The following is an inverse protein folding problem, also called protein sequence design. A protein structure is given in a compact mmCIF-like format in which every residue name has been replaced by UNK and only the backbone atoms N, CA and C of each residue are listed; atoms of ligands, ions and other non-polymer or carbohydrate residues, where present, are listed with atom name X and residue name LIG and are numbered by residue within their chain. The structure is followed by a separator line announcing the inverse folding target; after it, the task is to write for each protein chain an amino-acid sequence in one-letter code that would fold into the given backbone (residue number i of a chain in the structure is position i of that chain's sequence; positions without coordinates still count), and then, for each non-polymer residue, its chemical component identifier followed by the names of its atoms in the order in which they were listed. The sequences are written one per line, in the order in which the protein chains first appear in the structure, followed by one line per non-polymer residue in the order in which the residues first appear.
data_IF_836909529492
#
_entry.id   IF_836909529492
#
_cell.length_a   1.000
_cell.length_b   1.000
_cell.length_c   1.000
_cell.angle_alpha   90.00
_cell.angle_beta   90.00
_cell.angle_gamma   90.00
#
_symmetry.space_group_name_H-M   'P 1'
#
loop_
_entity.id
_entity.type
_entity.pdbx_description
1 polymer ?
#
# COMPACT_ATOMS: atom_id res chain seq x y z
N UNK A 1 14.71 0.76 44.67
CA UNK A 1 14.35 0.51 43.27
C UNK A 1 14.99 -0.30 42.95
N UNK A 2 15.42 -1.78 42.63
CA UNK A 2 15.43 -2.74 41.77
C UNK A 2 15.81 -2.20 40.13
N UNK A 3 16.34 -2.13 39.09
CA UNK A 3 15.71 -2.39 38.25
C UNK A 3 15.51 -3.53 37.12
N UNK A 4 14.42 -3.45 36.44
CA UNK A 4 14.25 -4.47 35.76
C UNK A 4 15.40 -4.91 34.79
N UNK A 5 15.31 -6.90 35.27
CA UNK A 5 16.79 -7.41 34.39
C UNK A 5 16.35 -7.31 32.82
N UNK A 6 17.34 -7.40 32.36
CA UNK A 6 17.01 -7.52 30.71
C UNK A 6 15.97 -8.24 29.98
N UNK A 7 16.26 -9.69 30.93
CA UNK A 7 15.48 -10.60 30.30
C UNK A 7 13.80 -10.51 30.78
N UNK A 8 13.67 -9.69 32.09
CA UNK A 8 12.07 -9.16 32.28
C UNK A 8 11.54 -8.16 31.09
N UNK A 9 12.68 -7.08 30.94
CA UNK A 9 12.25 -5.73 29.62
C UNK A 9 12.09 -6.68 28.31
N UNK A 10 12.70 -7.78 28.23
CA UNK A 10 12.55 -8.67 26.79
C UNK A 10 11.32 -9.22 26.96
N UNK A 11 10.87 -10.12 28.10
CA UNK A 11 9.55 -10.77 28.27
C UNK A 11 8.16 -9.57 27.67
N UNK A 12 8.15 -8.36 28.44
CA UNK A 12 7.40 -7.47 28.29
C UNK A 12 7.67 -6.94 27.09
N UNK A 13 8.47 -6.45 26.39
CA UNK A 13 8.55 -6.31 24.77
C UNK A 13 7.95 -7.53 23.87
N UNK A 14 8.40 -8.13 24.49
CA UNK A 14 7.41 -9.36 23.29
C UNK A 14 6.39 -9.34 23.27
N UNK A 15 5.85 -9.45 24.90
CA UNK A 15 3.91 -9.70 24.92
C UNK A 15 3.55 -8.07 24.51
N UNK A 16 4.34 -6.97 24.31
CA UNK A 16 3.61 -5.92 24.00
C UNK A 16 3.11 -6.17 22.30
N UNK A 17 4.53 -7.12 22.03
CA UNK A 17 4.39 -7.07 20.18
C UNK A 17 3.97 -8.04 19.74
N UNK A 18 3.81 -9.38 20.54
CA UNK A 18 2.34 -10.28 20.49
C UNK A 18 1.34 -9.48 20.27
N UNK A 19 0.77 -8.45 21.34
CA UNK A 19 -0.12 -7.77 21.45
C UNK A 19 -0.79 -6.56 20.13
N UNK A 20 0.11 -6.14 19.88
CA UNK A 20 -0.30 -5.25 18.56
C UNK A 20 0.13 -5.90 17.24
N UNK A 21 0.55 -7.45 16.70
CA UNK A 21 0.60 -8.13 16.08
C UNK A 21 -0.74 -8.85 15.70
N UNK A 22 -1.75 -8.73 16.77
CA UNK A 22 -2.89 -9.45 16.54
C UNK A 22 -4.23 -8.61 15.95
N UNK A 23 -3.48 -7.00 15.99
CA UNK A 23 -4.48 -5.94 15.32
C UNK A 23 -4.00 -6.03 13.34
N UNK A 24 -2.75 -6.30 13.69
CA UNK A 24 -2.32 -6.30 12.28
C UNK A 24 -0.86 -6.32 12.19
N UNK A 25 -0.44 -6.68 10.72
CA UNK A 25 1.14 -7.24 10.56
C UNK A 25 1.58 -5.41 10.25
N UNK A 26 2.83 -5.62 11.06
CA UNK A 26 3.49 -4.36 11.13
C UNK A 26 5.14 -4.86 10.23
N UNK A 27 5.48 -3.53 10.28
CA UNK A 27 6.92 -3.77 9.40
C UNK A 27 7.88 -3.46 10.22
N UNK A 28 9.23 -4.76 10.27
CA UNK A 28 9.83 -4.57 11.69
C UNK A 28 10.73 -3.10 11.85
N UNK A 29 10.96 -2.23 10.94
CA UNK A 29 11.10 -0.99 11.91
C UNK A 29 9.79 -0.20 12.36
N UNK A 30 8.48 -0.71 11.89
CA UNK A 30 7.76 -0.28 12.96
C UNK A 30 7.33 -0.80 13.89
N UNK A 31 7.99 -1.70 14.22
CA UNK A 31 8.15 -2.58 15.89
C UNK A 31 9.14 -2.08 16.40
N UNK A 32 10.34 -2.01 15.74
CA UNK A 32 11.29 -1.66 16.79
C UNK A 32 10.84 0.08 16.94
N UNK A 33 10.24 0.85 16.32
CA UNK A 33 9.94 2.27 16.27
C UNK A 33 9.24 2.87 17.62
N UNK A 34 8.28 1.76 17.49
CA UNK A 34 7.25 1.26 18.40
C UNK A 34 7.59 1.13 19.89
N UNK A 35 8.25 0.23 20.11
CA UNK A 35 9.19 -0.31 21.05
C UNK A 35 9.96 0.55 22.10
N UNK A 36 10.80 1.20 21.16
CA UNK A 36 11.64 2.32 21.24
C UNK A 36 10.56 3.44 22.26
N UNK A 37 9.71 4.01 21.65
CA UNK A 37 9.25 4.87 21.90
C UNK A 37 8.04 4.81 23.12
N UNK A 38 8.00 3.20 23.85
CA UNK A 38 7.86 2.81 24.98
C UNK A 38 8.46 2.77 25.93
N UNK A 39 10.30 2.85 25.71
CA UNK A 39 11.03 3.14 26.59
C UNK A 39 11.74 1.79 26.94
N UNK A 40 11.64 1.10 26.08
CA UNK A 40 12.49 -0.57 25.67
C UNK A 40 13.94 0.01 25.43
N UNK A 41 14.98 -0.69 25.96
CA UNK A 41 16.24 -0.24 25.20
C UNK A 41 16.55 -1.03 23.91
N UNK A 42 17.54 -0.30 23.92
CA UNK A 42 17.88 -0.94 22.15
C UNK A 42 17.95 -1.60 21.91
N UNK A 43 19.22 -2.81 23.06
CA UNK A 43 19.16 -4.17 23.17
C UNK A 43 18.07 -5.10 22.87
N UNK A 44 16.86 -4.78 24.07
CA UNK A 44 15.91 -5.29 24.04
C UNK A 44 15.36 -5.44 22.50
N UNK A 45 15.01 -4.22 21.72
CA UNK A 45 14.49 -4.22 20.75
C UNK A 45 14.29 -4.52 20.04
N UNK A 46 16.35 -5.18 19.78
CA UNK A 46 16.98 -5.46 18.38
C UNK A 46 16.82 -7.26 18.96
N UNK A 47 16.97 -7.48 20.20
CA UNK A 47 16.49 -8.94 20.79
C UNK A 47 15.04 -9.08 20.04
N UNK A 48 13.94 -8.45 20.52
CA UNK A 48 12.54 -8.63 19.98
C UNK A 48 12.10 -8.79 18.90
N UNK A 49 12.62 -7.76 17.97
CA UNK A 49 12.60 -7.64 16.56
C UNK A 49 13.23 -8.87 15.74
N UNK A 50 14.47 -9.54 16.17
CA UNK A 50 15.12 -10.89 15.65
C UNK A 50 14.63 -12.00 16.22
N UNK A 51 14.07 -11.94 17.02
CA UNK A 51 13.16 -12.96 17.89
C UNK A 51 11.61 -13.20 16.69
N UNK A 52 11.08 -11.79 16.69
CA UNK A 52 9.98 -11.94 15.63
C UNK A 52 10.19 -12.15 14.36
N UNK A 53 10.92 -11.88 13.45
CA UNK A 53 11.89 -12.51 12.39
C UNK A 53 12.00 -13.82 12.28
N UNK A 54 12.63 -14.42 13.12
CA UNK A 54 12.80 -15.83 13.16
C UNK A 54 11.72 -16.59 13.31
N UNK A 55 10.59 -15.94 14.23
CA UNK A 55 9.19 -17.05 14.65
C UNK A 55 8.59 -16.43 13.05
N UNK A 56 8.76 -15.81 11.87
CA UNK A 56 7.92 -15.32 11.49
C UNK A 56 6.81 -14.65 11.41
N UNK A 57 6.69 -13.76 12.40
CA UNK A 57 5.32 -12.94 12.84
C UNK A 57 5.79 -11.36 12.40
N UNK A 58 7.53 -11.46 12.00
CA UNK A 58 7.04 -9.86 11.49
C UNK A 58 8.15 -10.63 10.02
N UNK A 59 7.45 -10.27 9.01
CA UNK A 59 7.29 -10.36 7.21
C UNK A 59 7.57 -9.21 6.64
N UNK A 60 8.18 -8.68 6.45
CA UNK A 60 8.12 -7.40 5.46
C UNK A 60 7.92 -7.67 3.77
N UNK A 61 8.73 -8.47 3.15
CA UNK A 61 8.28 -8.95 2.24
C UNK A 61 6.50 -9.66 2.13
N UNK A 62 6.25 -10.26 2.97
CA UNK A 62 4.73 -10.93 3.09
C UNK A 62 4.07 -9.34 3.58
N UNK A 63 4.47 -8.45 3.87
CA UNK A 63 3.36 -7.31 4.27
C UNK A 63 3.47 -6.65 2.67
N UNK A 64 4.85 -6.12 2.23
CA UNK A 64 4.66 -5.69 0.82
C UNK A 64 4.15 -6.10 0.49
N UNK A 65 3.89 -7.18 0.05
CA UNK A 65 2.89 -7.94 -1.22
C UNK A 65 1.40 -8.08 -0.87
N UNK A 66 1.09 -7.99 0.33
CA UNK A 66 -0.47 -7.97 1.15
C UNK A 66 -0.75 -6.69 1.06
N UNK A 67 0.20 -5.61 1.39
CA UNK A 67 -0.43 -4.38 1.11
C UNK A 67 -0.71 -3.66 -0.35
N UNK A 68 0.58 -3.91 -1.18
CA UNK A 68 0.16 -3.62 -2.47
C UNK A 68 -0.75 -4.17 -3.35
N UNK A 69 -1.08 -5.42 -3.41
CA UNK A 69 -2.48 -6.00 -3.47
C UNK A 69 -3.60 -5.54 -3.24
N UNK A 70 -3.55 -5.21 -1.49
CA UNK A 70 -4.88 -4.72 -1.20
C UNK A 70 -5.12 -2.95 -1.98
N UNK A 71 -3.70 -2.18 -2.18
CA UNK A 71 -3.97 -1.06 -2.78
C UNK A 71 -4.03 -0.92 -4.15
N UNK A 72 -3.70 -1.78 -4.81
CA UNK A 72 -4.08 -2.08 -6.41
C UNK A 72 -5.55 -2.52 -6.56
N UNK A 73 -6.41 -3.44 -5.65
CA UNK A 73 -8.14 -3.53 -5.39
C UNK A 73 -8.81 -1.80 -4.98
N UNK A 74 -8.25 -1.43 -4.44
CA UNK A 74 -8.61 -0.13 -3.92
C UNK A 74 -8.38 0.71 -4.87
N UNK A 75 -7.82 0.45 -6.30
CA UNK A 75 -7.50 1.18 -7.65
C UNK A 75 -6.36 2.49 -7.36
N UNK A 76 -5.08 1.95 -6.14
CA UNK A 76 -4.31 2.99 -6.40
C UNK A 76 -3.50 2.95 -7.40
N UNK A 77 -2.85 3.60 -8.24
CA UNK A 77 -1.82 3.32 -9.12
C UNK A 77 0.00 2.95 -8.10
N UNK A 78 0.50 1.48 -8.73
CA UNK A 78 1.84 1.49 -8.05
C UNK A 78 2.56 2.56 -7.76
N UNK A 79 3.24 3.82 -8.26
CA UNK A 79 4.18 4.64 -7.79
C UNK A 79 3.33 5.46 -6.72
N UNK A 80 2.08 5.70 -6.83
CA UNK A 80 1.82 6.18 -5.31
C UNK A 80 2.47 5.06 -3.95
N UNK A 81 1.73 3.20 -3.87
CA UNK A 81 1.77 2.34 -3.56
C UNK A 81 2.99 2.25 -3.06
N UNK A 82 4.42 2.57 -3.87
CA UNK A 82 5.51 2.24 -3.68
C UNK A 82 6.01 3.42 -2.57
N UNK A 83 5.53 4.76 -2.59
CA UNK A 83 5.75 5.83 -1.65
C UNK A 83 4.98 5.56 -0.34
N UNK A 84 3.76 4.83 -0.18
CA UNK A 84 3.40 4.81 0.86
C UNK A 84 3.80 3.27 1.30
N UNK A 85 4.05 2.56 0.57
CA UNK A 85 5.02 1.37 1.50
C UNK A 85 6.40 1.95 2.10
N UNK A 86 7.26 2.55 1.14
CA UNK A 86 8.36 3.32 1.70
C UNK A 86 8.43 3.88 3.21
N UNK A 87 7.30 5.22 2.81
CA UNK A 87 6.82 5.93 4.00
C UNK A 87 6.48 4.71 5.76
N UNK A 88 6.06 3.91 5.50
CA UNK A 88 5.89 2.84 6.61
C UNK A 88 7.42 1.90 6.86
N UNK A 89 8.39 2.30 6.15
CA UNK A 89 9.48 1.66 6.41
C UNK A 89 10.09 0.50 5.92
N UNK A 90 9.05 -0.05 4.96
CA UNK A 90 9.10 -1.40 4.26
C UNK A 90 10.79 -1.26 3.43
N UNK A 91 11.14 -2.22 3.53
CA UNK A 91 12.48 -2.29 3.15
C UNK A 91 13.03 -2.01 1.35
N UNK A 92 13.01 -1.27 0.52
CA UNK A 92 13.17 -0.75 -0.75
C UNK A 92 13.12 -2.20 -1.82
N UNK A 93 13.44 -2.94 -1.24
CA UNK A 93 14.09 -4.56 -2.19
C UNK A 93 12.40 -5.12 -1.88
N UNK A 94 11.73 -5.37 -0.98
CA UNK A 94 10.71 -6.41 -0.64
C UNK A 94 9.62 -5.21 -1.66
N UNK A 95 9.69 -3.74 -1.48
CA UNK A 95 9.02 -3.09 -2.07
C UNK A 95 9.14 -3.26 -3.59
N UNK A 96 10.17 -3.22 -4.29
CA UNK A 96 10.11 -3.49 -5.81
C UNK A 96 9.95 -4.70 -5.64
N UNK A 97 9.98 -5.47 -5.88
CA UNK A 97 10.18 -7.04 -5.50
C UNK A 97 8.04 -6.99 -5.35
N UNK A 98 7.67 -6.75 -4.41
CA UNK A 98 5.76 -6.53 -4.24
C UNK A 98 5.34 -6.06 -5.49
N UNK A 99 6.03 -4.90 -5.60
CA UNK A 99 5.34 -3.85 -7.20
C UNK A 99 5.69 -5.08 -8.46
N UNK A 100 7.00 -5.49 -8.64
CA UNK A 100 7.27 -6.54 -9.98
C UNK A 100 6.24 -7.72 -10.21
N UNK A 101 5.84 -7.93 -8.88
CA UNK A 101 4.72 -9.17 -9.48
C UNK A 101 2.89 -8.13 -9.64
N UNK A 102 3.20 -9.50 -11.15
CA UNK A 102 2.23 -9.31 -11.91
C UNK A 102 0.98 -9.29 -10.68
N UNK A 103 -0.43 -8.99 -10.47
CA UNK A 103 -1.06 -8.52 -9.68
C UNK A 103 -2.31 -9.25 -10.26
N UNK A 104 -3.50 -9.67 -10.04
CA UNK A 104 -4.67 -10.17 -10.60
C UNK A 104 -5.10 -9.20 -12.14
N UNK A 105 -4.77 -8.46 -11.90
CA UNK A 105 -5.48 -7.23 -12.79
C UNK A 105 -4.18 -6.26 -13.22
N UNK A 106 -4.59 -5.94 -14.75
CA UNK A 106 -3.90 -5.37 -15.62
C UNK A 106 -3.90 -3.75 -14.88
N UNK A 107 -2.75 -2.83 -15.37
CA UNK A 107 -3.08 -1.64 -15.05
C UNK A 107 -4.33 -0.90 -16.00
N UNK A 108 -4.31 -0.88 -16.83
CA UNK A 108 -5.70 -0.75 -17.49
C UNK A 108 -6.95 -1.20 -16.79
N UNK A 109 -7.04 -2.42 -16.37
CA UNK A 109 -8.53 -2.57 -16.25
C UNK A 109 -8.57 -1.98 -14.59
N UNK A 110 -7.75 -1.69 -13.62
CA UNK A 110 -7.35 -0.65 -12.80
C UNK A 110 -8.13 0.57 -13.09
N UNK A 111 -7.18 1.31 -14.32
CA UNK A 111 -7.39 2.30 -14.75
C UNK A 111 -9.01 2.47 -14.87
N UNK A 112 -9.41 1.88 -15.74
CA UNK A 112 -11.16 1.34 -16.15
C UNK A 112 -12.06 1.51 -15.11
N UNK A 113 -11.86 0.69 -14.04
CA UNK A 113 -12.45 0.33 -12.42
C UNK A 113 -12.72 1.64 -12.29
N UNK A 114 -11.62 2.45 -12.07
CA UNK A 114 -11.87 3.18 -11.54
C UNK A 114 -12.74 4.76 -12.23
N UNK A 115 -12.32 5.06 -13.46
CA UNK A 115 -13.41 5.39 -14.54
C UNK A 115 -14.90 4.85 -14.38
N UNK A 116 -14.82 3.33 -14.42
CA UNK A 116 -16.35 2.73 -14.70
C UNK A 116 -17.25 4.23 -13.14
N UNK A 117 -16.66 3.55 -12.32
CA UNK A 117 -17.37 4.03 -10.96
C UNK A 117 -17.80 5.69 -10.62
N UNK A 118 -16.97 6.46 -11.78
CA UNK A 118 -16.78 7.68 -11.79
C UNK A 118 -18.00 8.55 -12.92
N UNK A 119 -18.16 6.91 -14.03
CA UNK A 119 -18.87 7.68 -15.55
C UNK A 119 -20.43 8.62 -14.96
N UNK A 120 -20.92 8.26 -14.17
CA UNK A 120 -21.55 8.87 -14.18
C UNK A 120 -21.68 10.74 -14.21
N UNK A 121 -20.58 11.07 -13.26
CA UNK A 121 -20.10 12.01 -12.86
C UNK A 121 -19.09 12.93 -13.90
N UNK A 122 -18.97 12.34 -15.46
CA UNK A 122 -18.55 12.80 -16.91
C UNK A 122 -19.54 12.94 -17.51
N UNK A 123 -20.29 12.16 -17.67
CA UNK A 123 -21.65 12.06 -18.67
C UNK A 123 -22.48 13.32 -19.14
N UNK A 124 -22.20 14.42 -18.25
CA UNK A 124 -23.03 15.44 -17.91
C UNK A 124 -21.67 16.93 -19.13
N UNK A 125 -20.53 15.97 -18.79
CA UNK A 125 -19.22 17.31 -18.90
C UNK A 125 -19.17 17.39 -20.95
N UNK A 126 -18.99 18.10 -21.41
CA UNK A 126 -18.11 18.83 -22.70
C UNK A 126 -16.64 17.28 -22.40
N UNK A 127 -16.25 16.91 -23.71
CA UNK A 127 -15.30 15.71 -24.03
C UNK A 127 -13.94 16.50 -23.31
N UNK A 128 -13.58 17.86 -23.85
CA UNK A 128 -12.49 18.20 -23.06
C UNK A 128 -12.54 18.35 -21.90
N UNK A 129 -14.09 18.47 -20.88
CA UNK A 129 -14.21 18.70 -19.28
C UNK A 129 -13.81 17.36 -18.82
N UNK A 130 -14.28 16.22 -18.98
CA UNK A 130 -14.41 14.60 -19.06
C UNK A 130 -13.50 14.56 -18.93
N UNK A 131 -12.16 14.54 -20.12
CA UNK A 131 -10.58 13.87 -20.11
C UNK A 131 -10.21 14.68 -19.26
N UNK A 132 -10.21 16.19 -18.78
CA UNK A 132 -9.16 16.58 -17.67
C UNK A 132 -9.70 16.13 -16.19
N UNK A 133 -11.49 16.16 -16.11
CA UNK A 133 -11.51 15.60 -14.60
C UNK A 133 -11.32 13.71 -14.63
N UNK A 134 -11.29 13.18 -15.59
CA UNK A 134 -10.93 11.68 -15.73
C UNK A 134 -9.12 11.52 -15.34
N UNK A 135 -8.42 12.58 -16.08
CA UNK A 135 -7.45 12.59 -16.17
C UNK A 135 -6.98 12.88 -14.36
N UNK A 136 -7.43 14.11 -13.92
CA UNK A 136 -7.22 14.68 -12.41
C UNK A 136 -7.18 13.47 -11.51
N UNK A 137 -8.89 12.70 -11.54
CA UNK A 137 -8.94 11.44 -10.67
C UNK A 137 -7.97 10.40 -10.84
N UNK A 138 -7.81 9.94 -11.78
CA UNK A 138 -6.73 8.40 -11.99
C UNK A 138 -5.28 9.44 -11.63
N UNK A 139 -4.59 10.40 -11.94
CA UNK A 139 -3.17 11.22 -11.62
C UNK A 139 -3.69 11.14 -9.58
N UNK A 140 -4.42 11.67 -9.24
CA UNK A 140 -4.65 11.66 -7.43
C UNK A 140 -4.44 10.39 -7.35
N UNK A 141 -4.96 8.83 -7.64
CA UNK A 141 -4.68 7.74 -7.51
C UNK A 141 -3.48 7.63 -7.44
N UNK A 142 -2.48 7.94 -8.53
CA UNK A 142 -1.40 7.38 -8.37
C UNK A 142 -0.94 6.50 -9.61
N UNK A 143 -1.78 6.82 -10.79
CA UNK A 143 -1.64 6.27 -12.05
C UNK A 143 -0.47 6.72 -12.79
N UNK A 144 0.28 6.60 -13.39
CA UNK A 144 1.34 6.44 -14.58
C UNK A 144 0.31 7.80 -15.62
N UNK A 145 1.10 9.26 -15.92
CA UNK A 145 0.71 9.69 -17.06
C UNK A 145 0.32 8.84 -18.31
N UNK A 146 1.54 7.91 -19.21
CA UNK A 146 0.80 7.57 -20.29
C UNK A 146 0.26 6.45 -20.24
N UNK A 147 -0.07 5.75 -18.92
CA UNK A 147 -1.18 5.03 -18.84
C UNK A 147 -2.52 5.13 -18.57
N UNK A 148 -2.84 6.33 -18.02
CA UNK A 148 -3.50 7.35 -17.88
C UNK A 148 -4.24 7.37 -19.43
N UNK A 149 -3.13 8.21 -19.96
CA UNK A 149 -3.69 8.77 -21.13
C UNK A 149 -4.14 7.71 -22.41
N UNK A 150 -3.34 6.31 -22.51
CA UNK A 150 -3.43 5.71 -23.26
C UNK A 150 -5.08 4.84 -22.81
N UNK A 151 -5.26 4.40 -21.69
CA UNK A 151 -6.55 4.26 -21.40
C UNK A 151 -7.82 5.48 -21.79
N UNK A 152 -7.83 6.79 -21.23
CA UNK A 152 -8.29 7.57 -22.18
C UNK A 152 -9.24 7.87 -23.54
N UNK A 153 -7.86 7.56 -23.72
CA UNK A 153 -8.08 7.54 -25.53
C UNK A 153 -8.91 6.49 -25.84
N UNK A 154 -9.02 5.52 -25.61
CA UNK A 154 -10.12 4.53 -25.67
C UNK A 154 -11.23 4.21 -24.97
N UNK A 155 -11.51 4.85 -24.00
CA UNK A 155 -12.47 5.03 -22.68
C UNK A 155 -13.41 6.16 -23.66
N UNK A 156 -13.29 7.42 -24.14
CA UNK A 156 -13.86 8.68 -24.20
C UNK A 156 -14.50 7.98 -25.74
N UNK A 157 -13.42 7.34 -26.62
CA UNK A 157 -13.96 6.57 -28.20
C UNK A 157 -14.97 5.81 -28.19
N UNK A 158 -14.82 5.10 -26.90
CA UNK A 158 -16.23 3.94 -26.72
C UNK A 158 -17.25 4.50 -26.53
N UNK A 159 -17.61 5.55 -25.96
CA UNK A 159 -19.08 6.34 -25.65
C UNK A 159 -19.62 7.47 -26.89
N UNK A 160 -18.98 7.33 -28.45
CA UNK A 160 -19.40 7.53 -29.25
C UNK A 160 -19.91 7.10 -30.59
N UNK A 161 -20.16 5.44 -30.11
CA UNK A 161 -20.61 4.28 -30.62
C UNK A 161 -22.23 4.84 -29.65
N UNK A 162 -23.29 5.47 -30.49
CA UNK A 162 -24.49 5.97 -29.69
C UNK A 162 -25.31 5.06 -29.98
N UNK A 163 -25.65 3.60 -29.78
CA UNK A 163 -26.99 2.73 -30.45
C UNK A 163 -28.25 3.44 -30.12
N UNK A 164 -28.32 4.54 -31.05
CA UNK A 164 -29.34 4.66 -31.74
C UNK A 164 -30.39 3.32 -31.41
N UNK A 165 -31.24 3.37 -30.65
CA UNK A 165 -32.55 2.38 -30.47
C UNK A 165 -33.46 3.15 -29.96
#
# INVERSE_FOLDING_TARGET
MTEPTEDALYRSAMDRALYWLKFRARAAKEMAARLAEKGFPVPVVDRTVARLKELRLLDDAALARGLTESHRRSGRGDPRVRRELLRRGLPKDDVEAALASPGTESVEDRIRRVLDKKKKSFARLDARTAERRAFGALARQGFDADDIRRVLRTFLKGDDNGEDL
#
